data_IF_116148433683
#
_entry.id   IF_116148433683
#
_cell.length_a   1.000
_cell.length_b   1.000
_cell.length_c   1.000
_cell.angle_alpha   90.00
_cell.angle_beta   90.00
_cell.angle_gamma   90.00
#
_symmetry.space_group_name_H-M   'P 1'
#
loop_
_entity.id
_entity.type
_entity.pdbx_description
1 polymer ?
#
# COMPACT_ATOMS: atom_id res chain seq x y z
N UNK A 1 -5.89 27.44 -14.95
CA UNK A 1 -6.78 27.45 -14.17
C UNK A 1 -7.54 26.19 -14.92
N UNK A 2 -7.09 25.39 -14.77
CA UNK A 2 -7.26 23.97 -15.96
C UNK A 2 -8.51 23.00 -15.12
N UNK A 3 -8.91 22.50 -16.35
CA UNK A 3 -10.66 21.76 -16.47
C UNK A 3 -11.18 20.53 -15.03
N UNK A 4 -10.04 20.75 -14.23
CA UNK A 4 -10.24 19.93 -12.43
C UNK A 4 -11.55 21.23 -11.35
N UNK A 5 -11.09 22.61 -12.39
CA UNK A 5 -11.82 23.70 -11.25
C UNK A 5 -13.30 23.59 -11.88
N UNK A 6 -13.94 23.34 -12.79
CA UNK A 6 -15.17 23.60 -12.96
C UNK A 6 -15.68 21.92 -13.21
N UNK A 7 -15.48 20.99 -13.02
CA UNK A 7 -15.76 19.65 -12.48
C UNK A 7 -15.90 19.53 -10.68
N UNK A 8 -15.36 19.98 -10.44
CA UNK A 8 -15.35 19.99 -9.10
C UNK A 8 -16.80 21.31 -8.16
N UNK A 9 -17.14 21.96 -8.93
CA UNK A 9 -18.16 22.69 -7.97
C UNK A 9 -19.62 22.25 -7.46
N UNK A 10 -19.51 20.97 -8.13
CA UNK A 10 -20.62 19.77 -7.06
C UNK A 10 -20.13 19.12 -6.82
N UNK A 11 -19.19 18.71 -6.19
CA UNK A 11 -18.35 17.54 -5.43
C UNK A 11 -18.31 18.35 -4.19
N UNK A 12 -18.80 16.93 -3.12
CA UNK A 12 -18.31 17.07 -1.59
C UNK A 12 -16.50 16.89 -1.48
N UNK A 13 -16.06 17.73 -0.53
CA UNK A 13 -14.80 18.10 -0.12
C UNK A 13 -13.93 16.37 -0.12
N UNK A 14 -14.54 15.40 0.13
CA UNK A 14 -14.28 14.08 0.13
C UNK A 14 -14.22 13.06 -1.18
N UNK A 15 -15.56 13.75 -1.77
CA UNK A 15 -15.13 13.09 -3.49
C UNK A 15 -14.06 13.89 -4.10
N UNK A 16 -13.77 15.16 -3.72
CA UNK A 16 -12.78 15.89 -4.04
C UNK A 16 -11.21 15.07 -3.85
N UNK A 17 -10.90 14.79 -2.90
CA UNK A 17 -10.02 14.09 -1.73
C UNK A 17 -9.88 12.94 -2.40
N UNK A 18 -11.13 12.13 -3.32
CA UNK A 18 -10.75 10.76 -3.57
C UNK A 18 -10.71 10.81 -4.64
N UNK A 19 -11.06 12.12 -5.40
CA UNK A 19 -10.63 11.79 -7.02
C UNK A 19 -8.77 12.21 -7.18
N UNK A 20 -8.43 13.17 -5.94
CA UNK A 20 -6.83 13.21 -5.74
C UNK A 20 -6.23 11.79 -5.66
N UNK A 21 -7.28 11.01 -4.92
CA UNK A 21 -6.31 9.95 -4.47
C UNK A 21 -6.24 8.62 -5.44
N UNK A 22 -7.48 9.12 -6.03
CA UNK A 22 -7.92 8.27 -7.48
C UNK A 22 -6.38 8.63 -8.44
N UNK A 23 -6.48 9.95 -8.89
CA UNK A 23 -5.32 10.44 -10.11
C UNK A 23 -4.16 9.59 -9.76
N UNK A 24 -3.82 9.93 -8.38
CA UNK A 24 -2.45 9.32 -7.81
C UNK A 24 -2.13 8.39 -7.89
N UNK A 25 -2.82 7.07 -7.59
CA UNK A 25 -3.25 6.18 -7.92
C UNK A 25 -2.42 5.45 -9.22
N UNK A 26 -3.40 6.27 -10.08
CA UNK A 26 -3.27 6.12 -11.59
C UNK A 26 -2.07 6.42 -12.37
N UNK A 27 -1.36 7.73 -11.74
CA UNK A 27 -0.51 8.09 -12.40
C UNK A 27 1.08 7.22 -11.82
N UNK A 28 0.77 6.64 -10.25
CA UNK A 28 1.74 5.35 -9.96
C UNK A 28 1.81 4.56 -10.59
N UNK A 29 0.81 3.52 -11.36
CA UNK A 29 0.48 2.87 -12.13
C UNK A 29 1.13 3.37 -13.11
N UNK A 30 0.82 3.71 -14.10
CA UNK A 30 2.10 4.47 -15.04
C UNK A 30 3.07 5.01 -14.95
N UNK A 31 3.95 4.60 -13.22
CA UNK A 31 5.22 4.97 -13.15
C UNK A 31 5.54 6.19 -13.74
N UNK A 32 5.00 7.39 -13.21
CA UNK A 32 4.59 8.47 -13.31
C UNK A 32 4.55 9.38 -11.85
N UNK A 33 5.90 9.16 -10.88
CA UNK A 33 5.84 9.08 -9.55
C UNK A 33 5.99 10.98 -9.31
N UNK A 34 6.49 11.56 -10.37
CA UNK A 34 6.03 13.24 -9.98
C UNK A 34 4.96 13.54 -9.55
N UNK A 35 4.00 13.21 -11.14
CA UNK A 35 2.93 13.62 -11.21
C UNK A 35 1.68 12.88 -9.70
N UNK A 36 2.15 11.82 -9.66
CA UNK A 36 1.33 10.57 -8.73
C UNK A 36 1.97 11.99 -7.33
N UNK A 37 2.80 12.15 -6.86
CA UNK A 37 3.33 13.03 -5.29
C UNK A 37 2.44 14.01 -5.69
N UNK A 38 2.16 14.84 -6.48
CA UNK A 38 1.40 15.94 -6.42
C UNK A 38 0.14 15.84 -6.20
N UNK A 39 -0.37 14.99 -6.97
CA UNK A 39 -1.82 14.81 -6.60
C UNK A 39 -1.71 13.81 -4.93
N UNK A 40 -1.18 13.31 -4.96
CA UNK A 40 -1.30 12.92 -3.54
C UNK A 40 -1.14 13.72 -2.32
N UNK A 41 -0.37 14.61 -2.48
CA UNK A 41 -0.18 15.75 -1.77
C UNK A 41 -1.01 17.01 -2.02
N UNK A 42 -1.86 16.84 -2.82
CA UNK A 42 -2.71 17.93 -3.06
C UNK A 42 -4.02 17.63 -2.72
N UNK A 43 -4.37 16.02 -2.46
CA UNK A 43 -5.38 15.30 -1.85
C UNK A 43 -5.18 15.59 -0.42
N UNK A 44 -3.63 15.22 0.05
CA UNK A 44 -3.60 15.29 1.70
C UNK A 44 -4.12 16.90 1.89
N UNK A 45 -3.71 17.79 1.08
CA UNK A 45 -3.98 19.39 1.62
C UNK A 45 -5.59 20.08 1.65
N UNK A 46 -6.28 19.20 1.41
CA UNK A 46 -8.25 19.51 0.64
C UNK A 46 -8.58 19.07 1.89
N UNK A 47 -9.64 20.35 2.42
CA UNK A 47 -10.39 20.17 3.50
C UNK A 47 -11.25 19.16 3.70
N UNK A 48 -10.87 18.09 4.13
CA UNK A 48 -11.93 16.95 4.70
C UNK A 48 -11.96 16.38 5.55
N UNK A 49 -13.34 15.88 6.46
CA UNK A 49 -12.92 14.98 7.52
C UNK A 49 -13.14 13.39 7.21
N UNK A 50 -12.66 13.01 6.06
CA UNK A 50 -12.78 11.68 5.90
C UNK A 50 -11.08 10.84 6.04
N UNK A 51 -11.16 10.49 7.49
CA UNK A 51 -9.74 9.71 7.75
C UNK A 51 -9.27 8.95 7.03
N UNK A 52 -10.57 7.70 6.52
CA UNK A 52 -9.66 6.65 5.93
C UNK A 52 -9.54 7.24 4.13
N UNK A 53 -9.80 8.32 3.52
CA UNK A 53 -8.93 9.00 2.40
C UNK A 53 -8.16 9.39 2.84
N UNK A 54 -7.87 10.08 3.89
CA UNK A 54 -6.69 10.58 4.36
C UNK A 54 -5.36 9.55 4.86
N UNK A 55 -6.04 8.59 5.38
CA UNK A 55 -4.72 7.15 5.69
C UNK A 55 -4.96 6.96 3.86
N UNK A 56 -5.71 6.45 3.06
CA UNK A 56 -4.95 6.06 1.88
C UNK A 56 -3.96 6.97 1.10
N UNK A 57 -4.11 8.48 1.00
CA UNK A 57 -3.42 9.05 0.37
C UNK A 57 -1.91 9.22 1.15
N UNK A 58 -2.13 9.32 2.46
CA UNK A 58 -0.40 9.07 3.24
C UNK A 58 0.16 7.77 2.60
N UNK A 59 -0.65 6.74 2.60
CA UNK A 59 -0.23 5.70 2.45
C UNK A 59 0.26 5.40 0.68
N UNK A 60 -0.14 6.22 -0.27
CA UNK A 60 0.44 7.06 -1.57
C UNK A 60 1.12 7.62 -1.30
N UNK A 61 1.06 8.60 -0.70
CA UNK A 61 2.81 9.20 -0.47
C UNK A 61 3.95 8.40 0.25
N UNK A 62 3.56 7.76 1.01
CA UNK A 62 4.69 7.00 1.78
C UNK A 62 5.33 6.03 0.70
N UNK A 63 4.36 5.48 0.25
CA UNK A 63 5.02 4.42 -1.06
C UNK A 63 6.07 5.18 -2.21
N UNK A 64 5.47 6.04 -2.99
CA UNK A 64 5.94 7.45 -3.47
C UNK A 64 7.04 7.77 -3.04
N UNK A 65 7.10 8.21 -1.45
CA UNK A 65 8.13 8.63 -1.47
C UNK A 65 9.66 7.75 -1.01
N UNK A 66 8.61 6.01 -0.77
CA UNK A 66 9.82 5.02 -0.97
C UNK A 66 10.32 4.63 -2.23
N UNK A 67 9.64 4.76 -3.31
CA UNK A 67 10.11 4.82 -4.27
C UNK A 67 10.95 5.97 -5.29
N UNK A 68 11.28 6.87 -4.82
CA UNK A 68 11.75 7.82 -4.54
C UNK A 68 13.40 7.75 -3.94
N UNK A 69 12.98 6.88 -2.86
CA UNK A 69 14.81 6.41 -1.87
C UNK A 69 14.53 7.62 -1.22
N UNK A 70 13.48 8.20 -0.42
CA UNK A 70 13.32 9.51 0.31
C UNK A 70 12.76 8.42 1.47
N UNK A 71 13.28 7.80 2.28
CA UNK A 71 12.99 6.84 2.70
C UNK A 71 12.57 7.43 4.79
N UNK A 72 13.11 8.65 4.84
CA UNK A 72 12.56 9.50 6.06
C UNK A 72 11.74 10.02 5.84
N UNK A 73 11.49 10.69 4.91
CA UNK A 73 10.23 10.89 4.35
C UNK A 73 8.86 10.07 4.48
N UNK A 74 9.24 8.94 3.72
CA UNK A 74 8.11 7.92 3.36
C UNK A 74 7.58 7.77 4.92
N UNK A 75 8.62 7.07 5.95
CA UNK A 75 8.64 6.75 7.26
C UNK A 75 7.82 7.91 7.95
N UNK A 76 8.07 9.06 7.98
CA UNK A 76 7.14 10.62 8.31
C UNK A 76 5.96 10.53 8.24
N UNK A 77 5.78 10.42 6.81
CA UNK A 77 4.28 10.64 6.08
C UNK A 77 3.75 9.62 6.62
N UNK A 78 3.92 8.39 6.49
CA UNK A 78 3.27 6.89 7.33
C UNK A 78 3.16 6.73 8.21
N UNK A 79 3.70 7.40 9.77
CA UNK A 79 3.40 7.51 10.82
C UNK A 79 2.58 8.02 11.05
N UNK A 80 2.02 9.66 10.65
CA UNK A 80 1.02 10.18 10.18
C UNK A 80 -0.36 9.91 10.21
N UNK A 81 -0.32 8.86 8.44
CA UNK A 81 -1.62 8.10 8.49
C UNK A 81 -1.61 6.99 9.14
N UNK A 82 -0.50 6.26 10.34
CA UNK A 82 -0.97 5.46 11.24
C UNK A 82 -2.31 6.12 12.65
N UNK A 83 -1.38 7.21 12.89
CA UNK A 83 -2.31 8.35 13.97
C UNK A 83 -3.70 8.28 13.73
N UNK A 84 -4.05 8.17 12.52
CA UNK A 84 -5.59 8.28 12.46
C UNK A 84 -6.41 6.60 12.16
N UNK A 85 -7.56 6.72 12.71
CA UNK A 85 -8.45 5.76 13.70
C UNK A 85 -8.49 4.29 12.44
N UNK A 86 -8.55 4.92 11.39
CA UNK A 86 -9.03 3.47 10.65
C UNK A 86 -7.99 1.77 10.58
N UNK A 87 -8.52 0.81 10.60
CA UNK A 87 -7.98 -0.07 10.96
C UNK A 87 -7.29 -0.73 9.67
N UNK A 88 -8.00 -0.41 8.48
CA UNK A 88 -7.67 -1.31 7.45
C UNK A 88 -6.81 -0.81 6.57
N UNK A 89 -6.23 0.54 6.99
CA UNK A 89 -4.99 1.57 6.25
C UNK A 89 -3.85 1.24 6.75
N UNK A 90 -3.78 0.84 8.57
CA UNK A 90 -2.80 1.05 9.64
C UNK A 90 -1.95 0.18 9.08
N UNK A 91 -2.74 -1.06 8.69
CA UNK A 91 -1.49 -2.74 8.58
C UNK A 91 -0.66 -2.36 6.91
N UNK A 92 -1.18 -1.61 6.29
CA UNK A 92 -0.41 -1.16 5.20
C UNK A 92 0.50 0.14 5.43
N UNK A 93 0.45 0.82 6.15
CA UNK A 93 1.43 1.92 6.15
C UNK A 93 2.04 1.77 7.53
N UNK A 94 1.84 0.52 8.54
CA UNK A 94 3.02 -0.32 9.14
C UNK A 94 3.78 -0.87 8.49
N UNK A 95 3.34 -1.42 6.97
CA UNK A 95 4.34 -1.94 6.17
C UNK A 95 5.65 -0.85 5.57
N UNK A 96 5.15 0.03 4.83
CA UNK A 96 5.72 1.03 4.12
C UNK A 96 6.46 1.75 5.30
N UNK A 97 6.16 2.01 6.64
CA UNK A 97 7.17 2.54 7.94
C UNK A 97 8.34 1.43 7.87
N UNK A 98 8.47 0.14 7.89
CA UNK A 98 8.88 -1.29 8.25
C UNK A 98 10.10 -0.84 7.02
N UNK A 99 9.40 -0.78 5.59
CA UNK A 99 10.07 -1.41 4.24
C UNK A 99 10.94 0.43 4.45
N UNK A 100 10.88 1.58 4.50
CA UNK A 100 11.68 2.57 4.79
C UNK A 100 12.74 2.39 5.64
N UNK A 101 12.29 1.64 6.83
CA UNK A 101 13.08 1.79 8.19
C UNK A 101 14.49 0.53 7.93
N UNK A 102 13.82 -0.50 6.92
CA UNK A 102 14.39 -1.37 6.45
C UNK A 102 15.46 -0.99 5.94
N UNK A 103 15.14 -0.24 4.52
CA UNK A 103 16.06 0.61 3.76
C UNK A 103 16.79 1.79 4.44
N UNK A 104 16.49 2.33 5.81
CA UNK A 104 17.30 3.48 6.25
C UNK A 104 18.39 2.35 6.98
N UNK A 105 18.32 0.99 7.34
CA UNK A 105 19.10 0.15 8.57
C UNK A 105 19.96 -0.45 7.52
N UNK A 106 20.17 -0.39 6.13
CA UNK A 106 20.78 -0.87 5.45
C UNK A 106 22.51 0.25 5.22
N UNK A 107 21.52 1.30 6.05
CA UNK A 107 22.85 2.48 6.49
C UNK A 107 23.40 1.37 7.18
N UNK A 108 24.88 1.71 7.43
CA UNK A 108 25.61 0.71 8.67
C UNK A 108 25.74 1.44 9.95
N UNK A 109 24.65 2.22 10.33
CA UNK A 109 24.63 2.65 11.90
C UNK A 109 23.43 2.69 12.86
N UNK A 110 23.06 1.96 12.31
CA UNK A 110 21.43 1.57 12.67
C UNK A 110 21.42 0.00 13.36
N UNK A 111 21.47 -0.10 14.55
CA UNK A 111 21.35 -1.85 15.47
C UNK A 111 20.38 -2.53 14.97
N UNK A 112 20.06 -3.98 14.10
CA UNK A 112 19.23 -4.92 14.62
C UNK A 112 18.69 -5.53 15.48
N UNK A 113 17.39 -5.10 16.02
CA UNK A 113 16.97 -5.61 17.45
C UNK A 113 15.73 -4.69 17.51
N UNK A 114 14.36 -5.45 17.71
CA UNK A 114 13.01 -5.33 17.37
C UNK A 114 12.39 -4.06 16.91
N UNK A 115 11.68 -4.99 15.42
CA UNK A 115 10.40 -5.14 15.22
C UNK A 115 9.75 -6.21 15.31
N UNK A 116 8.70 -6.22 15.94
CA UNK A 116 7.90 -7.54 15.55
C UNK A 116 6.32 -6.50 14.96
N UNK A 117 6.89 -6.75 13.01
CA UNK A 117 5.50 -6.30 12.35
C UNK A 117 4.50 -7.41 12.70
N UNK A 118 3.73 -6.74 12.76
CA UNK A 118 2.34 -7.69 12.95
C UNK A 118 1.88 -8.83 11.87
N UNK A 119 2.21 -9.95 12.10
CA UNK A 119 1.56 -10.95 11.34
C UNK A 119 0.73 -10.99 10.58
N UNK A 120 -0.77 -10.37 10.46
CA UNK A 120 -1.32 -10.13 9.98
C UNK A 120 -0.98 -9.06 9.25
N UNK A 121 -0.78 -8.25 9.21
CA UNK A 121 -0.30 -6.90 8.44
C UNK A 121 0.63 -7.05 7.47
N UNK A 122 1.45 -8.32 7.45
CA UNK A 122 2.08 -8.61 6.11
C UNK A 122 1.71 -9.60 5.89
N UNK A 123 0.54 -10.20 6.13
CA UNK A 123 -0.04 -11.78 5.52
C UNK A 123 -0.62 -11.06 4.55
N UNK A 124 -1.45 -9.83 4.93
CA UNK A 124 -2.69 -8.88 4.19
C UNK A 124 -2.09 -8.31 3.05
N UNK A 125 -1.09 -8.16 3.52
CA UNK A 125 -0.28 -7.22 1.84
C UNK A 125 0.14 -8.17 1.02
N UNK A 126 0.84 -9.56 1.32
CA UNK A 126 0.98 -10.73 0.48
C UNK A 126 -0.40 -11.08 0.10
N UNK A 127 -1.30 -11.32 1.04
CA UNK A 127 -2.62 -11.43 -0.24
C UNK A 127 -2.66 -10.97 -0.98
N UNK A 128 -2.91 -9.62 -1.24
CA UNK A 128 -3.40 -8.34 -2.06
C UNK A 128 -1.85 -8.46 -2.87
N UNK A 129 -0.93 -8.63 -2.86
CA UNK A 129 0.06 -9.04 -4.22
C UNK A 129 -0.33 -10.28 -4.70
N UNK A 130 -0.80 -11.42 -4.17
CA UNK A 130 -0.72 -12.48 -4.52
C UNK A 130 -2.09 -12.93 -5.20
N UNK A 131 -3.17 -12.08 -5.70
CA UNK A 131 -4.47 -11.50 -5.67
C UNK A 131 -4.07 -10.69 -7.21
N UNK A 132 -3.71 -9.68 -6.93
CA UNK A 132 -3.19 -9.10 -8.20
C UNK A 132 -2.56 -9.65 -9.02
N UNK A 133 -1.20 -10.42 -8.80
CA UNK A 133 -0.74 -11.18 -9.44
C UNK A 133 -1.18 -12.04 -10.36
N UNK A 134 -2.34 -12.93 -9.34
CA UNK A 134 -3.39 -13.72 -10.09
C UNK A 134 -4.04 -13.75 -11.01
N UNK A 135 -4.53 -12.01 -11.52
CA UNK A 135 -5.50 -11.54 -11.94
C UNK A 135 -4.52 -11.20 -13.19
N UNK A 136 -3.19 -10.91 -12.93
CA UNK A 136 -2.28 -10.60 -14.28
C UNK A 136 -1.73 -11.38 -14.76
N UNK A 137 -2.25 -12.71 -14.61
CA UNK A 137 -1.66 -14.34 -15.13
C UNK A 137 -0.32 -14.48 -14.35
N UNK A 138 0.46 -13.53 -13.81
CA UNK A 138 1.64 -14.16 -13.85
C UNK A 138 1.82 -14.87 -12.16
N UNK A 139 1.53 -16.28 -12.63
CA UNK A 139 1.35 -17.41 -11.76
C UNK A 139 2.42 -17.73 -10.41
N UNK A 140 3.69 -17.35 -11.20
CA UNK A 140 4.74 -18.31 -10.19
C UNK A 140 4.79 -16.64 -9.36
N UNK A 141 4.55 -15.36 -9.51
CA UNK A 141 4.22 -14.34 -8.66
C UNK A 141 3.52 -14.10 -7.26
N UNK A 142 2.56 -14.80 -7.71
CA UNK A 142 1.10 -15.07 -6.96
C UNK A 142 1.56 -16.02 -6.32
N UNK A 143 2.11 -17.27 -6.19
CA UNK A 143 2.44 -18.22 -5.47
C UNK A 143 3.52 -18.04 -5.14
N UNK A 144 4.40 -17.46 -5.08
CA UNK A 144 5.36 -16.36 -4.46
C UNK A 144 4.85 -15.29 -2.86
N UNK A 145 4.08 -14.98 -3.56
CA UNK A 145 3.34 -13.72 -2.70
C UNK A 145 2.63 -15.06 -1.91
N UNK A 146 2.03 -15.36 -2.41
CA UNK A 146 0.91 -16.28 -1.14
C UNK A 146 1.80 -17.22 -0.08
N UNK A 147 3.04 -17.97 -0.50
CA UNK A 147 3.39 -18.71 0.35
C UNK A 147 4.03 -17.59 1.17
N UNK A 148 5.05 -16.83 1.08
CA UNK A 148 5.62 -15.59 2.13
C UNK A 148 4.47 -15.53 3.03
N UNK A 149 3.49 -15.16 2.43
CA UNK A 149 2.04 -15.01 3.55
C UNK A 149 1.44 -16.09 4.48
N UNK A 150 1.79 -17.32 4.13
CA UNK A 150 1.78 -18.36 4.80
C UNK A 150 2.87 -18.75 5.99
N UNK A 151 4.29 -18.43 5.35
CA UNK A 151 5.39 -18.47 6.14
C UNK A 151 5.14 -17.64 7.61
N UNK A 152 4.09 -16.74 7.55
CA UNK A 152 4.26 -15.33 8.73
C UNK A 152 3.29 -16.73 9.67
N UNK A 153 3.91 -16.30 11.46
CA UNK A 153 2.81 -16.46 12.65
C UNK A 153 1.44 -16.07 12.38
N UNK A 154 0.46 -15.91 11.66
CA UNK A 154 -0.86 -15.45 11.45
C UNK A 154 -1.68 -15.98 12.33
N UNK A 155 -2.38 -14.96 12.90
CA UNK A 155 -3.26 -15.36 14.34
C UNK A 155 -5.03 -14.88 13.76
N UNK A 156 -4.90 -14.43 12.44
CA UNK A 156 -6.17 -14.43 11.59
C UNK A 156 -6.42 -15.64 10.88
N UNK A 157 -7.46 -16.87 11.38
CA UNK A 157 -7.51 -18.23 10.53
C UNK A 157 -8.22 -17.64 8.87
N UNK A 158 -9.19 -16.58 9.02
CA UNK A 158 -9.52 -16.18 7.58
C UNK A 158 -8.37 -15.93 6.91
N UNK A 159 -7.61 -15.21 7.55
CA UNK A 159 -6.27 -14.55 6.51
C UNK A 159 -5.88 -16.09 5.83
N UNK A 160 -5.37 -16.41 6.98
CA UNK A 160 -4.29 -17.79 6.48
C UNK A 160 -4.86 -18.63 5.52
N UNK A 161 -6.67 -18.82 5.64
CA UNK A 161 -7.15 -19.72 4.69
C UNK A 161 -7.27 -18.99 3.23
N UNK A 162 -7.52 -17.65 3.48
CA UNK A 162 -7.71 -16.88 1.76
C UNK A 162 -5.93 -16.93 0.74
N UNK A 163 -4.98 -16.64 1.59
CA UNK A 163 -3.73 -16.93 1.32
C UNK A 163 -3.50 -18.18 0.77
N UNK A 164 -4.45 -19.75 1.50
CA UNK A 164 -4.12 -21.02 1.27
C UNK A 164 -5.07 -20.66 -0.13
N UNK A 165 -5.86 -20.29 -0.40
CA UNK A 165 -6.91 -20.29 -1.66
C UNK A 165 -6.04 -19.82 -2.98
N UNK A 166 -4.91 -18.82 -2.50
CA UNK A 166 -4.35 -18.26 -3.47
C UNK A 166 -3.59 -18.84 -4.05
N UNK A 167 -3.09 -19.62 -3.18
CA UNK A 167 -1.54 -20.42 -2.97
C UNK A 167 -1.53 -21.87 -4.33
N UNK A 168 -3.49 -22.28 -4.00
CA UNK A 168 -3.50 -23.24 -4.45
C UNK A 168 -3.74 -22.93 -5.94
N UNK A 169 -4.74 -21.52 -5.84
CA UNK A 169 -5.39 -21.26 -7.86
C UNK A 169 -4.13 -21.11 -8.00
N UNK A 170 -2.85 -20.57 -7.76
CA UNK A 170 -1.59 -20.34 -8.87
C UNK A 170 -0.83 -21.33 -9.32
N UNK A 171 -0.83 -22.47 -8.14
CA UNK A 171 -0.33 -23.90 -8.34
C UNK A 171 -0.89 -24.52 -9.20
N UNK A 172 -2.26 -24.41 -9.23
CA UNK A 172 -3.40 -25.09 -10.47
C UNK A 172 -3.37 -24.61 -11.66
N UNK A 173 -3.14 -23.34 -11.95
CA UNK A 173 -2.84 -22.80 -13.23
C UNK A 173 -1.70 -23.26 -13.45
N UNK A 174 -0.51 -22.74 -13.11
CA UNK A 174 1.06 -23.49 -13.38
C UNK A 174 0.89 -24.39 -14.11
N UNK A 175 -0.04 -26.04 -13.48
CA UNK A 175 0.15 -26.82 -14.31
C UNK A 175 -0.77 -27.37 -14.95
N UNK A 176 -1.40 -25.88 -14.93
CA UNK A 176 -2.33 -26.07 -16.62
C UNK A 176 -1.70 -25.48 -17.90
N UNK A 177 -0.75 -24.45 -17.83
CA UNK A 177 0.03 -23.90 -18.63
C UNK A 177 0.95 -24.47 -19.05
N UNK A 178 1.54 -25.81 -18.16
CA UNK A 178 3.05 -26.48 -18.74
C UNK A 178 2.60 -27.77 -19.28
#
# INVERSE_FOLDING_TARGET
MGLIGEATNHLAPSEIALLYLTCAIEFMIHKNIGDAEWFALVGLQYKHDDDEIKQMLFSVCACIHNQQKEYKKAKNVAEKGLALESEYVKSFLQLEITYAIQSLANDPHIPNGQRKIDPNAEGSFFLKIAREKLIEKEFDAALTAANHGLELELTSETLAGELLIYQKLAISAIRKLG
#
